data_IF_115190246703
#
_entry.id   IF_115190246703
#
_cell.length_a   1.000
_cell.length_b   1.000
_cell.length_c   1.000
_cell.angle_alpha   90.00
_cell.angle_beta   90.00
_cell.angle_gamma   90.00
#
_symmetry.space_group_name_H-M   'P 1'
#
loop_
_entity.id
_entity.type
_entity.pdbx_description
1 polymer ?
#
# COMPACT_ATOMS: atom_id res chain seq x y z
N UNK A 1 -6.36 11.73 1.68
CA UNK A 1 -6.51 10.53 1.42
C UNK A 1 -5.85 9.48 1.46
N UNK A 2 -6.76 8.44 1.80
CA UNK A 2 -6.28 7.11 2.43
C UNK A 2 -6.34 6.40 1.15
N UNK A 3 -4.73 5.71 1.60
CA UNK A 3 -5.04 4.54 0.46
C UNK A 3 -5.06 2.73 1.19
N UNK A 4 -5.96 1.42 0.82
CA UNK A 4 -5.81 0.65 1.89
C UNK A 4 -5.15 -0.32 1.19
N UNK A 5 -4.69 -1.10 1.91
CA UNK A 5 -4.12 -2.55 1.28
C UNK A 5 -4.50 -2.80 0.45
N UNK A 6 -5.17 -3.33 -0.39
CA UNK A 6 -6.22 -3.54 -1.47
C UNK A 6 -6.05 -2.31 -2.70
N UNK A 7 -6.34 -1.38 -2.39
CA UNK A 7 -5.89 -0.08 -3.61
C UNK A 7 -4.18 -0.30 -3.73
N UNK A 8 -3.58 -0.55 -2.49
CA UNK A 8 -2.05 -0.22 -3.27
C UNK A 8 -1.58 -2.14 -3.52
N UNK A 9 -2.01 -2.99 -3.48
CA UNK A 9 -2.05 -3.76 -3.93
C UNK A 9 -2.41 -3.98 -5.61
N UNK A 10 -3.70 -3.22 -5.95
CA UNK A 10 -3.99 -3.20 -7.36
C UNK A 10 -2.89 -2.37 -8.53
N UNK A 11 -2.58 -1.37 -7.43
CA UNK A 11 -1.59 -0.04 -7.94
C UNK A 11 -0.48 -0.76 -8.23
N UNK A 12 0.28 -1.64 -7.46
CA UNK A 12 1.39 -2.43 -7.13
C UNK A 12 1.17 -3.37 -8.63
N UNK A 13 -0.03 -4.09 -8.77
CA UNK A 13 -0.01 -5.46 -9.40
C UNK A 13 0.29 -6.67 -8.77
N UNK A 14 0.03 -6.88 -7.70
CA UNK A 14 0.37 -7.53 -6.64
C UNK A 14 -0.61 -7.85 -5.78
N UNK A 15 -0.38 -9.02 -4.98
CA UNK A 15 -1.49 -9.41 -3.94
C UNK A 15 -1.66 -8.65 -2.92
N UNK A 16 -2.61 -8.73 -2.07
CA UNK A 16 -2.60 -7.90 -0.75
C UNK A 16 -1.79 -8.45 0.07
N UNK A 17 -1.46 -9.70 0.62
CA UNK A 17 -0.20 -10.77 1.65
C UNK A 17 0.64 -10.13 1.24
N UNK A 18 1.26 -9.46 -0.05
CA UNK A 18 2.59 -9.03 -0.51
C UNK A 18 2.88 -7.65 0.35
N UNK A 19 2.29 -6.90 0.07
CA UNK A 19 1.53 -5.45 0.80
C UNK A 19 2.07 -5.38 2.00
N UNK A 20 1.20 -6.33 2.83
CA UNK A 20 1.04 -6.87 4.33
C UNK A 20 2.26 -7.09 4.63
N UNK A 21 3.35 -8.42 4.35
CA UNK A 21 4.01 -8.96 4.76
C UNK A 21 5.35 -7.95 4.47
N UNK A 22 5.22 -7.12 3.32
CA UNK A 22 6.33 -6.09 2.93
C UNK A 22 6.48 -4.65 3.89
N UNK A 23 5.27 -4.78 4.11
CA UNK A 23 4.87 -3.71 5.82
C UNK A 23 5.25 -4.29 6.48
N UNK A 24 4.97 -5.08 7.12
CA UNK A 24 5.42 -5.84 9.14
C UNK A 24 6.92 -5.71 8.68
N UNK A 25 7.72 -5.96 7.42
CA UNK A 25 8.96 -6.72 7.11
C UNK A 25 9.84 -5.03 7.38
N UNK A 26 9.25 -4.40 6.86
CA UNK A 26 9.54 -2.64 6.43
C UNK A 26 10.71 -2.76 4.86
N UNK A 27 10.03 -4.28 4.30
CA UNK A 27 10.49 -4.38 2.90
C UNK A 27 10.30 -3.37 1.87
N UNK A 28 9.03 -3.20 1.88
CA UNK A 28 8.20 -2.35 1.17
C UNK A 28 7.90 -1.02 1.39
N UNK A 29 8.95 0.20 0.56
CA UNK A 29 9.28 1.81 1.22
C UNK A 29 7.60 2.63 1.26
N UNK A 30 6.80 2.21 1.05
CA UNK A 30 5.34 2.77 0.58
C UNK A 30 4.67 3.14 2.14
N UNK A 31 4.79 2.81 3.28
CA UNK A 31 4.26 3.20 4.34
C UNK A 31 4.74 2.82 5.05
N UNK A 32 3.95 1.83 6.36
CA UNK A 32 4.21 1.28 7.72
C UNK A 32 3.15 0.57 8.28
N UNK A 33 3.41 -0.85 8.87
CA UNK A 33 2.38 -1.26 9.36
C UNK A 33 2.87 -1.71 10.75
N UNK A 34 1.78 -1.28 11.92
CA UNK A 34 2.22 -1.20 13.15
C UNK A 34 1.15 -2.18 13.92
N UNK A 35 1.64 -3.23 15.16
CA UNK A 35 1.02 -4.56 15.44
C UNK A 35 -0.08 -3.51 16.87
N UNK A 36 -0.77 -3.61 16.98
CA UNK A 36 -1.91 -3.46 18.10
C UNK A 36 -2.20 -4.10 18.74
N UNK A 37 -2.08 -3.68 20.08
CA UNK A 37 -2.81 -4.36 21.16
C UNK A 37 -2.33 -6.01 21.27
N UNK A 38 -1.03 -6.21 21.27
CA UNK A 38 -0.38 -7.72 21.97
C UNK A 38 -0.84 -9.10 20.61
N UNK A 39 -1.66 -8.78 19.70
CA UNK A 39 -2.19 -9.89 18.64
C UNK A 39 -1.55 -9.63 17.61
N UNK A 40 -2.19 -10.89 16.65
CA UNK A 40 -2.23 -10.62 15.48
C UNK A 40 -2.35 -10.01 14.32
N UNK A 41 -2.79 -8.51 15.02
CA UNK A 41 -3.89 -7.44 14.57
C UNK A 41 -2.44 -6.30 14.00
N UNK A 42 -2.77 -5.88 12.80
CA UNK A 42 -2.03 -4.77 11.82
C UNK A 42 -3.12 -3.57 12.05
N UNK A 43 -2.25 -2.43 11.86
CA UNK A 43 -2.88 -1.31 11.56
C UNK A 43 -1.62 -0.51 10.24
N UNK A 44 -2.42 -0.44 9.42
CA UNK A 44 -1.49 0.09 8.03
C UNK A 44 -1.79 1.66 7.79
N UNK A 45 -0.87 1.85 7.59
CA UNK A 45 -0.93 3.48 6.80
C UNK A 45 0.28 3.55 5.53
N UNK A 46 -1.08 3.53 4.58
CA UNK A 46 -0.02 3.75 3.63
C UNK A 46 0.20 5.01 2.62
N UNK A 47 1.47 5.55 2.67
CA UNK A 47 1.78 7.15 2.34
C UNK A 47 1.61 7.05 0.49
N UNK A 48 0.51 7.83 -0.21
CA UNK A 48 -0.02 8.08 -1.38
C UNK A 48 1.55 8.93 -2.25
N UNK A 49 2.32 9.81 -1.52
CA UNK A 49 3.31 10.06 -2.11
C UNK A 49 4.51 8.96 -1.96
N UNK A 50 5.31 8.06 -1.21
CA UNK A 50 5.78 6.65 -1.35
C UNK A 50 5.26 5.96 -2.14
N UNK A 51 3.90 5.27 -2.30
CA UNK A 51 3.77 5.07 -3.32
C UNK A 51 3.71 5.00 -4.92
N UNK A 52 3.62 6.64 -5.18
CA UNK A 52 3.65 6.72 -6.71
C UNK A 52 5.40 6.79 -6.73
N UNK A 53 5.88 7.12 -5.95
CA UNK A 53 7.49 7.34 -5.59
C UNK A 53 8.01 5.98 -6.16
N UNK A 54 7.68 5.04 -5.47
CA UNK A 54 7.86 3.43 -5.71
C UNK A 54 6.84 3.03 -6.73
N UNK A 55 6.38 3.12 -8.01
CA UNK A 55 5.49 2.38 -8.82
C UNK A 55 6.25 2.87 -9.72
N UNK A 56 6.11 4.77 -10.57
CA UNK A 56 5.80 5.32 -11.19
C UNK A 56 4.86 6.30 -10.83
N UNK A 57 4.97 7.79 -11.74
CA UNK A 57 3.86 8.56 -11.97
C UNK A 57 2.87 7.75 -12.69
N UNK A 58 3.31 7.50 -13.64
CA UNK A 58 2.08 7.42 -14.96
C UNK A 58 1.25 6.16 -13.77
N UNK A 59 1.47 5.10 -13.90
CA UNK A 59 1.02 4.04 -13.68
C UNK A 59 0.10 4.18 -12.28
N UNK A 60 0.64 5.23 -11.63
CA UNK A 60 -0.30 5.88 -10.22
C UNK A 60 -1.59 7.10 -10.65
N UNK A 61 -1.22 7.49 -11.68
CA UNK A 61 -2.05 8.45 -12.20
C UNK A 61 -3.09 7.05 -13.10
N UNK A 62 -2.86 6.58 -13.68
CA UNK A 62 -4.06 5.59 -14.48
C UNK A 62 -4.86 4.59 -13.49
N UNK A 63 -4.32 4.60 -12.37
CA UNK A 63 -5.44 3.76 -11.69
C UNK A 63 -6.39 4.60 -10.98
N UNK A 64 -6.08 5.73 -11.01
CA UNK A 64 -7.03 7.01 -10.10
C UNK A 64 -7.56 7.39 -11.74
N UNK A 65 -7.04 7.49 -12.62
CA UNK A 65 -8.46 8.44 -13.91
C UNK A 65 -9.16 6.96 -14.31
N UNK A 66 -8.80 5.48 -14.08
CA UNK A 66 -9.74 4.42 -14.84
C UNK A 66 -10.98 4.77 -13.55
N UNK A 67 -11.66 5.49 -12.83
CA UNK A 67 -12.30 5.66 -11.80
C UNK A 67 -12.94 4.10 -11.05
N UNK A 68 -11.46 3.69 -10.14
CA UNK A 68 -11.66 2.29 -9.84
C UNK A 68 -11.37 2.90 -8.08
N UNK A 69 -12.27 3.73 -7.38
CA UNK A 69 -12.53 4.65 -6.20
C UNK A 69 -13.57 3.72 -5.31
#
# INVERSE_FOLDING_TARGET
MKISVKQAAEIIGSSEQFVRVGLQHKDLPIGTAVQVGGAKRFTYHISPKLLKDYIGKERFVEYFQRGRW
#
